data_IF_282450376510
#
_entry.id   IF_282450376510
#
_cell.length_a   1.000
_cell.length_b   1.000
_cell.length_c   1.000
_cell.angle_alpha   90.00
_cell.angle_beta   90.00
_cell.angle_gamma   90.00
#
_symmetry.space_group_name_H-M   'P 1'
#
loop_
_entity.id
_entity.type
_entity.pdbx_description
1 polymer ?
#
# COMPACT_ATOMS: atom_id res chain seq x y z
N UNK A 1 -55.91 -9.82 -1.38
CA UNK A 1 -55.22 -9.69 -0.11
C UNK A 1 -53.53 -10.31 -0.21
N UNK A 2 -53.13 -9.27 0.03
CA UNK A 2 -51.71 -8.96 0.56
C UNK A 2 -50.36 -8.86 -0.61
N UNK A 3 -50.05 -8.14 -0.93
CA UNK A 3 -48.82 -7.57 -0.48
C UNK A 3 -47.51 -7.96 0.05
N UNK A 4 -46.57 -8.29 -0.40
CA UNK A 4 -45.61 -7.44 0.01
C UNK A 4 -43.91 -7.72 -0.58
N UNK A 5 -42.97 -7.60 -0.85
CA UNK A 5 -42.50 -6.19 -0.72
C UNK A 5 -41.18 -5.95 -1.26
N UNK A 6 -40.42 -5.24 -1.93
CA UNK A 6 -38.84 -5.03 -2.53
C UNK A 6 -37.97 -4.71 -1.93
N UNK A 7 -36.90 -5.15 -1.97
CA UNK A 7 -35.95 -3.97 -1.88
C UNK A 7 -34.30 -4.65 -1.97
N UNK A 8 -33.64 -4.12 -2.93
CA UNK A 8 -32.16 -4.05 -3.12
C UNK A 8 -31.04 -3.43 -1.75
N UNK A 9 -30.26 -4.46 -1.63
CA UNK A 9 -29.49 -3.91 -1.09
C UNK A 9 -27.92 -3.08 -1.41
N UNK A 10 -27.67 -1.74 -1.27
CA UNK A 10 -26.61 -1.21 -1.63
C UNK A 10 -25.59 -1.42 -0.10
N UNK A 11 -24.47 -1.86 -0.38
CA UNK A 11 -23.53 -1.44 0.08
C UNK A 11 -22.65 -0.12 0.08
N UNK A 12 -22.34 0.05 1.36
CA UNK A 12 -21.82 1.06 1.51
C UNK A 12 -20.78 0.79 3.09
N UNK A 13 -19.26 1.06 2.26
CA UNK A 13 -18.24 0.77 3.11
C UNK A 13 -18.20 2.00 4.41
N UNK A 14 -17.63 1.49 5.52
CA UNK A 14 -17.38 2.22 6.57
C UNK A 14 -15.86 1.36 7.09
N UNK A 15 -14.49 2.85 7.24
CA UNK A 15 -13.47 2.85 7.26
C UNK A 15 -13.26 2.59 8.39
N UNK A 16 -12.87 2.04 9.64
CA UNK A 16 -12.29 2.30 10.67
C UNK A 16 -10.76 3.22 11.36
N UNK A 17 -10.47 4.49 11.77
CA UNK A 17 -9.81 4.65 12.67
C UNK A 17 -8.93 3.84 12.95
N UNK A 18 -7.53 3.97 13.44
CA UNK A 18 -6.78 3.20 14.44
C UNK A 18 -6.14 4.60 14.90
N UNK A 19 -6.58 4.56 16.83
CA UNK A 19 -5.58 4.91 17.45
C UNK A 19 -4.92 4.08 18.57
N UNK A 20 -3.43 4.57 19.19
CA UNK A 20 -2.67 3.49 19.44
C UNK A 20 -2.70 3.62 21.38
N UNK A 21 -2.34 2.51 21.53
CA UNK A 21 -2.34 2.94 23.24
C UNK A 21 -1.59 1.62 23.70
N UNK A 22 -0.55 2.00 24.01
CA UNK A 22 1.15 0.90 25.25
C UNK A 22 0.41 1.26 26.47
N UNK A 23 1.27 0.48 27.62
CA UNK A 23 1.32 0.32 29.29
C UNK A 23 0.27 -0.08 29.91
N UNK A 24 0.02 -1.04 31.38
CA UNK A 24 1.26 -1.36 31.72
C UNK A 24 1.04 -1.61 33.04
N UNK A 25 1.36 -2.89 33.66
CA UNK A 25 1.30 -3.09 35.24
C UNK A 25 0.58 -2.61 36.19
N UNK A 26 -0.39 -2.82 37.18
CA UNK A 26 -0.48 -2.87 38.53
C UNK A 26 -1.74 -3.74 39.37
N UNK A 27 -1.46 -4.70 40.33
CA UNK A 27 -2.08 -5.26 41.37
C UNK A 27 -2.42 -4.18 42.68
N UNK A 28 -3.74 -4.55 42.92
CA UNK A 28 -3.99 -4.92 44.84
C UNK A 28 -5.19 -4.91 44.91
N UNK A 29 -5.14 -5.43 45.93
CA UNK A 29 -5.99 -6.65 46.84
C UNK A 29 -7.58 -6.12 47.38
N UNK A 30 -8.37 -7.13 47.15
CA UNK A 30 -9.73 -7.38 48.13
C UNK A 30 -10.96 -6.28 48.46
N UNK A 31 -11.82 -7.09 47.94
CA UNK A 31 -13.19 -6.98 48.35
C UNK A 31 -13.97 -7.76 48.14
N UNK A 32 -14.54 -8.87 48.91
CA UNK A 32 -15.51 -9.78 48.59
C UNK A 32 -17.26 -8.97 48.85
N UNK A 33 -18.02 -8.85 47.82
CA UNK A 33 -19.59 -8.83 48.04
C UNK A 33 -20.37 -9.17 47.50
N UNK A 34 -21.39 -10.16 48.00
CA UNK A 34 -22.17 -10.99 47.62
C UNK A 34 -23.36 -10.41 46.67
N UNK A 35 -23.07 -10.15 45.23
CA UNK A 35 -24.05 -10.01 44.46
C UNK A 35 -24.91 -11.63 43.74
N UNK A 36 -26.46 -11.70 43.79
CA UNK A 36 -27.15 -12.96 44.03
C UNK A 36 -27.04 -12.99 41.90
N UNK A 37 -26.85 -14.31 42.12
CA UNK A 37 -26.98 -15.10 40.82
C UNK A 37 -28.09 -14.60 40.34
N UNK A 38 -28.46 -13.94 39.69
CA UNK A 38 -29.33 -13.75 38.70
C UNK A 38 -28.87 -14.55 36.81
N UNK A 39 -29.31 -15.83 36.87
CA UNK A 39 -29.06 -16.39 35.92
C UNK A 39 -29.41 -15.40 34.57
N UNK A 40 -28.99 -14.36 34.04
CA UNK A 40 -28.88 -14.16 32.92
C UNK A 40 -28.47 -14.55 32.10
N UNK A 41 -28.81 -15.66 30.59
CA UNK A 41 -28.85 -16.08 30.02
C UNK A 41 -27.29 -15.10 28.91
N UNK A 42 -26.52 -14.64 29.31
CA UNK A 42 -25.73 -13.82 28.02
C UNK A 42 -25.78 -15.07 27.12
N UNK A 43 -26.41 -14.84 25.84
CA UNK A 43 -25.85 -15.19 25.20
C UNK A 43 -24.72 -15.00 24.75
N UNK A 44 -23.78 -16.30 24.59
CA UNK A 44 -22.58 -16.63 23.86
C UNK A 44 -22.52 -15.72 22.59
N UNK A 45 -22.82 -14.64 22.02
CA UNK A 45 -22.57 -14.23 20.80
C UNK A 45 -21.21 -15.26 20.52
N UNK A 46 -21.29 -16.73 19.62
CA UNK A 46 -20.60 -17.37 18.85
C UNK A 46 -19.73 -16.10 17.93
N UNK A 47 -18.04 -15.12 18.30
CA UNK A 47 -17.58 -15.13 17.52
C UNK A 47 -17.18 -16.05 16.53
N UNK A 48 -17.51 -16.07 15.83
CA UNK A 48 -16.62 -16.81 14.52
C UNK A 48 -15.49 -16.29 14.46
N UNK A 49 -14.45 -16.49 15.21
CA UNK A 49 -13.31 -16.07 14.47
C UNK A 49 -12.95 -17.17 13.24
N UNK A 50 -13.39 -16.52 12.34
CA UNK A 50 -12.96 -16.94 11.03
C UNK A 50 -11.25 -16.98 10.99
N UNK A 51 -10.89 -18.51 11.49
CA UNK A 51 -9.42 -18.85 11.78
C UNK A 51 -8.86 -18.72 10.57
N UNK A 52 -8.44 -17.52 9.80
CA UNK A 52 -7.49 -17.31 8.59
C UNK A 52 -7.08 -18.28 8.80
N UNK A 53 -6.64 -19.37 7.39
CA UNK A 53 -6.20 -20.53 7.46
C UNK A 53 -4.33 -19.96 6.97
N UNK A 54 -3.35 -19.48 7.66
CA UNK A 54 -2.55 -19.23 7.36
C UNK A 54 -1.36 -20.18 6.43
N UNK A 55 -2.09 -21.07 5.81
CA UNK A 55 -1.63 -22.32 5.37
C UNK A 55 -0.94 -21.65 4.07
N UNK A 56 0.50 -21.73 3.37
CA UNK A 56 1.41 -21.57 2.17
C UNK A 56 0.47 -22.25 1.16
N UNK A 57 0.31 -21.05 -0.05
CA UNK A 57 -0.91 -21.14 -1.11
C UNK A 57 0.18 -22.31 -1.95
N UNK A 58 1.78 -21.99 -1.45
CA UNK A 58 3.00 -22.51 -2.82
C UNK A 58 2.68 -22.20 -4.38
N UNK A 59 1.81 -20.96 -4.44
CA UNK A 59 1.99 -20.57 -5.61
C UNK A 59 3.24 -19.89 -6.42
N UNK A 60 3.49 -20.81 -7.60
CA UNK A 60 4.53 -20.23 -8.36
C UNK A 60 4.59 -19.21 -9.02
N UNK A 61 3.15 -18.91 -9.68
CA UNK A 61 2.56 -18.01 -10.37
C UNK A 61 1.54 -16.88 -10.14
N UNK A 62 1.20 -16.14 -10.68
CA UNK A 62 0.71 -14.93 -10.58
C UNK A 62 -0.37 -15.24 -10.64
N UNK A 63 -2.15 -14.79 -10.59
CA UNK A 63 -3.03 -14.77 -11.41
C UNK A 63 -3.23 -14.86 -12.43
N UNK A 64 -4.02 -15.07 -13.41
CA UNK A 64 -4.13 -13.93 -14.82
C UNK A 64 -5.05 -13.06 -14.58
N UNK A 65 -5.82 -12.77 -13.70
CA UNK A 65 -6.67 -11.24 -13.03
C UNK A 65 -5.49 -10.60 -12.26
N UNK A 66 -4.10 -11.02 -11.94
CA UNK A 66 -3.06 -10.52 -11.38
C UNK A 66 -1.79 -10.02 -11.79
N UNK A 67 -1.95 -10.38 -13.07
CA UNK A 67 -0.80 -9.43 -14.39
C UNK A 67 -0.59 -8.19 -13.92
N UNK A 68 0.57 -7.72 -13.98
CA UNK A 68 0.93 -6.71 -14.26
C UNK A 68 0.66 -5.74 -15.30
N UNK A 69 -0.53 -5.04 -15.21
CA UNK A 69 -0.67 -4.17 -16.33
C UNK A 69 0.16 -3.07 -16.13
N UNK A 70 1.44 -3.40 -17.36
CA UNK A 70 2.59 -1.28 -17.50
C UNK A 70 2.24 -0.69 -17.81
N UNK A 71 1.15 -0.29 -17.98
CA UNK A 71 -0.01 0.82 -18.69
C UNK A 71 -0.36 1.49 -17.94
N UNK A 72 -1.28 0.80 -17.23
CA UNK A 72 -1.95 1.18 -16.11
C UNK A 72 -0.61 1.76 -14.81
N UNK A 73 0.04 0.70 -14.33
CA UNK A 73 1.18 1.35 -13.65
C UNK A 73 1.79 2.31 -14.01
N UNK A 74 2.39 2.76 -15.07
CA UNK A 74 2.92 3.83 -15.83
C UNK A 74 2.01 5.01 -15.63
N UNK A 75 1.04 5.00 -16.00
CA UNK A 75 0.20 6.18 -16.04
C UNK A 75 0.14 6.74 -14.61
N UNK A 76 -0.56 6.04 -13.67
CA UNK A 76 -0.64 6.07 -12.56
C UNK A 76 1.11 6.74 -11.51
N UNK A 77 1.99 6.39 -12.28
CA UNK A 77 3.08 6.60 -11.96
C UNK A 77 3.53 8.10 -12.28
N UNK A 78 3.06 8.36 -13.68
CA UNK A 78 3.13 9.70 -14.17
C UNK A 78 2.45 10.51 -13.46
N UNK A 79 1.34 10.27 -13.54
CA UNK A 79 0.82 11.45 -13.20
C UNK A 79 0.58 12.01 -11.72
N UNK A 80 1.36 10.39 -10.63
CA UNK A 80 2.28 11.05 -9.52
C UNK A 80 3.48 11.67 -9.58
N UNK A 81 4.03 11.42 -10.13
CA UNK A 81 5.58 12.14 -10.20
C UNK A 81 5.18 13.74 -11.03
N UNK A 82 4.15 13.84 -11.63
CA UNK A 82 3.91 15.10 -12.61
C UNK A 82 3.28 16.06 -11.68
N UNK A 83 2.42 15.35 -10.73
CA UNK A 83 1.89 15.72 -9.35
C UNK A 83 2.58 16.76 -8.37
N UNK A 84 3.73 16.17 -8.19
CA UNK A 84 4.68 16.12 -7.21
C UNK A 84 5.92 17.34 -7.91
N UNK A 85 5.78 16.93 -9.05
CA UNK A 85 6.66 18.30 -9.53
C UNK A 85 6.00 19.89 -10.02
N UNK A 86 4.74 19.83 -9.69
CA UNK A 86 4.23 21.19 -10.24
C UNK A 86 5.03 21.93 -9.48
N UNK A 87 5.94 23.22 -10.06
CA UNK A 87 6.44 24.30 -9.17
C UNK A 87 7.28 23.49 -8.37
N UNK A 88 8.20 22.60 -8.29
CA UNK A 88 9.31 21.78 -7.64
C UNK A 88 10.36 22.88 -8.58
N UNK A 89 11.18 23.38 -7.45
CA UNK A 89 12.68 23.91 -7.78
C UNK A 89 14.02 23.50 -6.89
N UNK A 90 14.34 23.18 -7.68
CA UNK A 90 15.68 22.19 -7.14
C UNK A 90 16.67 22.95 -6.09
N UNK A 91 16.21 22.13 -4.85
CA UNK A 91 17.16 23.00 -3.63
C UNK A 91 18.03 21.79 -2.75
N UNK A 92 19.32 22.03 -3.08
CA UNK A 92 19.98 20.94 -2.38
C UNK A 92 20.08 20.02 -1.13
N UNK A 93 19.24 21.15 -0.20
CA UNK A 93 19.09 20.60 0.99
C UNK A 93 18.06 19.98 1.11
N UNK A 94 17.02 20.47 0.62
CA UNK A 94 15.72 19.71 0.38
C UNK A 94 15.69 18.58 -0.53
N UNK A 95 15.95 17.99 -1.69
CA UNK A 95 16.45 17.22 -2.26
C UNK A 95 16.05 15.35 -1.94
N UNK A 96 16.84 15.96 -0.97
CA UNK A 96 17.20 14.08 -0.48
C UNK A 96 15.23 14.01 0.35
N UNK A 97 15.03 15.04 1.22
CA UNK A 97 13.28 14.96 1.97
C UNK A 97 12.38 14.66 0.61
N UNK A 98 12.84 15.18 -0.59
CA UNK A 98 11.77 15.24 -1.89
C UNK A 98 11.78 13.88 -2.13
N UNK A 99 12.97 13.13 -2.54
CA UNK A 99 13.14 11.98 -2.91
C UNK A 99 12.63 10.70 -2.22
N UNK A 100 12.99 10.74 -0.76
CA UNK A 100 12.03 9.99 0.26
C UNK A 100 10.53 9.78 0.51
N UNK A 101 10.31 11.86 -0.44
CA UNK A 101 8.93 11.44 0.08
C UNK A 101 8.20 10.96 -1.39
N UNK A 102 8.52 11.18 -1.90
CA UNK A 102 8.04 11.11 -3.75
C UNK A 102 8.07 9.56 -3.62
N UNK A 103 9.61 8.42 -3.51
CA UNK A 103 9.54 7.52 -3.47
C UNK A 103 8.76 6.61 -2.72
N UNK A 104 8.14 7.27 -0.98
CA UNK A 104 6.81 6.57 -0.69
C UNK A 104 5.82 6.93 -1.21
N UNK A 105 5.50 8.24 -1.81
CA UNK A 105 3.94 8.32 -2.23
C UNK A 105 3.84 7.75 -3.61
N UNK A 106 4.71 7.59 -4.68
CA UNK A 106 4.70 6.45 -5.79
C UNK A 106 4.43 4.87 -5.40
N UNK A 107 5.16 4.00 -4.15
CA UNK A 107 4.97 3.26 -3.73
C UNK A 107 3.47 2.89 -3.10
N UNK A 108 2.91 3.93 -2.50
CA UNK A 108 1.55 3.69 -1.97
C UNK A 108 0.61 3.91 -2.87
N UNK A 109 0.86 4.82 -3.99
CA UNK A 109 0.08 4.62 -5.29
C UNK A 109 -0.06 3.75 -5.76
N UNK A 110 1.08 2.54 -5.92
CA UNK A 110 0.92 1.04 -6.45
C UNK A 110 0.35 -0.13 -5.81
N UNK A 111 0.48 0.29 -4.09
CA UNK A 111 -0.32 -0.67 -3.44
C UNK A 111 -1.36 -0.50 -3.39
N UNK A 112 -2.24 0.27 -4.46
CA UNK A 112 -3.72 0.72 -4.35
C UNK A 112 -3.87 -0.50 -5.38
N UNK A 113 -3.36 -0.78 -6.34
CA UNK A 113 -3.07 -1.52 -7.61
C UNK A 113 -3.64 -2.88 -7.42
N UNK A 114 -3.54 -3.09 -6.00
CA UNK A 114 -4.19 -4.47 -5.67
C UNK A 114 -2.72 -5.89 -6.36
N UNK A 115 -2.10 -5.51 -6.34
CA UNK A 115 -0.90 -6.27 -6.48
C UNK A 115 -0.35 -7.32 -5.39
N UNK A 116 -1.21 -8.20 -5.80
CA UNK A 116 -1.16 -9.97 -5.65
C UNK A 116 0.43 -10.25 -5.19
N UNK A 117 1.20 -10.57 -3.90
CA UNK A 117 2.53 -11.37 -4.04
C UNK A 117 3.63 -10.99 -4.78
N UNK A 118 3.65 -9.40 -4.99
CA UNK A 118 4.50 -8.53 -5.08
C UNK A 118 5.21 -8.11 -4.29
N UNK A 119 6.77 -7.86 -4.05
CA UNK A 119 7.52 -6.80 -3.62
C UNK A 119 7.67 -5.66 -4.36
N UNK A 120 6.82 -4.37 -4.07
CA UNK A 120 7.59 -2.55 -4.80
C UNK A 120 8.48 -2.67 -4.43
N UNK A 121 9.58 -2.35 -5.46
CA UNK A 121 11.13 -1.14 -5.12
C UNK A 121 10.51 0.22 -5.85
N UNK A 122 11.10 1.04 -5.17
CA UNK A 122 10.47 2.03 -5.67
C UNK A 122 12.12 3.42 -5.56
N UNK A 123 13.11 3.67 -6.82
CA UNK A 123 14.39 3.83 -6.67
C UNK A 123 13.71 5.56 -7.64
N UNK A 124 14.55 6.47 -6.80
CA UNK A 124 14.17 8.15 -7.37
C UNK A 124 15.55 8.26 -7.06
N UNK A 125 15.63 9.25 -8.50
CA UNK A 125 17.15 9.68 -9.07
C UNK A 125 16.95 11.28 -8.76
N UNK A 126 17.06 12.36 -8.64
CA UNK A 126 16.63 13.76 -8.96
C UNK A 126 18.41 14.43 -8.97
N UNK A 127 18.33 15.32 -10.12
CA UNK A 127 19.27 16.12 -9.97
C UNK A 127 18.78 17.30 -10.65
N UNK A 128 20.13 17.99 -10.39
CA UNK A 128 19.98 19.81 -11.18
C UNK A 128 20.03 19.92 -12.63
N UNK A 129 19.54 20.43 -13.52
CA UNK A 129 19.79 21.20 -14.76
C UNK A 129 20.66 22.01 -14.59
N UNK A 130 21.55 21.70 -15.21
CA UNK A 130 22.88 22.67 -15.21
C UNK A 130 23.99 22.30 -16.31
N UNK A 131 23.37 21.37 -17.51
CA UNK A 131 23.96 20.99 -18.47
C UNK A 131 24.63 20.06 -17.81
N UNK A 132 24.94 18.92 -17.69
CA UNK A 132 25.33 17.53 -16.77
C UNK A 132 24.23 16.44 -17.55
N UNK A 133 25.26 15.39 -17.62
CA UNK A 133 23.99 14.55 -18.43
C UNK A 133 23.95 13.36 -17.24
N UNK A 134 23.10 12.39 -17.19
CA UNK A 134 22.87 11.65 -16.23
C UNK A 134 22.45 10.53 -17.34
N UNK A 135 22.90 9.20 -16.88
CA UNK A 135 22.55 7.82 -17.75
C UNK A 135 22.16 6.99 -16.63
N UNK A 136 21.35 6.41 -16.63
CA UNK A 136 20.65 5.22 -15.37
C UNK A 136 20.71 3.71 -15.92
N UNK A 137 21.35 3.27 -15.76
CA UNK A 137 21.41 2.06 -16.16
C UNK A 137 21.17 0.63 -15.34
N UNK A 138 20.27 -0.56 -14.93
CA UNK A 138 20.20 -1.33 -14.06
C UNK A 138 19.90 -2.58 -14.74
N UNK A 139 20.93 -3.73 -14.06
CA UNK A 139 21.37 -5.13 -14.24
C UNK A 139 20.79 -6.03 -13.45
N UNK A 140 19.82 -6.89 -13.85
CA UNK A 140 18.76 -7.46 -12.80
C UNK A 140 19.06 -9.27 -13.47
N UNK A 141 18.45 -10.13 -12.57
CA UNK A 141 18.55 -11.54 -12.88
C UNK A 141 17.11 -11.34 -12.11
N UNK A 142 16.42 -11.63 -13.23
CA UNK A 142 14.40 -11.45 -13.08
C UNK A 142 13.86 -12.78 -13.78
N UNK A 143 12.96 -13.15 -12.95
CA UNK A 143 12.10 -14.19 -13.64
C UNK A 143 11.75 -13.17 -14.83
N UNK A 144 11.71 -13.41 -16.42
CA UNK A 144 10.85 -13.07 -17.28
C UNK A 144 9.83 -13.07 -17.25
N UNK A 145 9.15 -14.20 -16.95
CA UNK A 145 7.47 -14.31 -17.32
C UNK A 145 6.76 -12.98 -16.02
N UNK A 146 7.00 -13.30 -14.68
CA UNK A 146 6.63 -12.47 -13.22
C UNK A 146 6.78 -11.15 -13.12
N UNK A 147 8.33 -10.59 -12.92
CA UNK A 147 9.15 -9.80 -12.56
C UNK A 147 9.23 -8.62 -13.96
N UNK A 148 8.92 -7.43 -13.71
CA UNK A 148 8.71 -6.20 -14.48
C UNK A 148 9.35 -4.70 -13.10
N UNK A 149 9.62 -3.82 -14.85
CA UNK A 149 9.73 -2.86 -14.45
C UNK A 149 9.27 -1.80 -14.91
N UNK A 150 9.28 -0.65 -14.56
CA UNK A 150 8.83 0.47 -15.14
C UNK A 150 9.78 1.75 -14.93
N UNK A 151 10.49 2.45 -15.61
CA UNK A 151 11.05 4.10 -15.36
C UNK A 151 10.26 4.73 -16.33
N UNK A 152 10.32 6.22 -15.37
CA UNK A 152 9.40 7.34 -15.48
C UNK A 152 10.55 8.63 -15.48
N UNK A 153 10.52 9.60 -16.57
CA UNK A 153 11.54 10.50 -15.94
C UNK A 153 10.61 11.54 -16.39
N UNK A 154 10.93 12.67 -15.77
CA UNK A 154 10.01 14.04 -15.89
C UNK A 154 11.36 15.44 -15.92
N UNK A 155 11.32 16.51 -16.29
CA UNK A 155 12.16 17.44 -15.97
C UNK A 155 11.26 18.96 -15.65
N UNK A 156 12.04 19.69 -14.99
CA UNK A 156 11.67 21.08 -15.21
C UNK A 156 12.71 22.11 -15.37
N UNK A 157 12.70 22.99 -15.33
CA UNK A 157 13.42 24.70 -15.69
C UNK A 157 14.80 23.66 -15.09
N UNK A 158 14.77 23.76 -13.75
CA UNK A 158 16.02 23.64 -12.50
C UNK A 158 16.37 22.50 -12.43
N UNK A 159 15.30 20.90 -12.55
CA UNK A 159 16.07 19.62 -12.19
C UNK A 159 15.25 18.74 -13.54
N UNK A 160 15.97 17.45 -13.33
CA UNK A 160 15.38 16.32 -13.69
C UNK A 160 15.05 15.30 -13.00
N UNK A 161 14.00 14.48 -12.46
CA UNK A 161 13.85 13.19 -11.95
C UNK A 161 13.08 12.15 -12.47
N UNK A 162 14.21 11.22 -12.22
CA UNK A 162 13.79 9.73 -12.76
C UNK A 162 13.13 8.57 -11.49
N UNK A 163 12.17 8.32 -11.87
CA UNK A 163 11.73 7.25 -10.93
C UNK A 163 11.73 5.50 -11.57
N UNK A 164 12.29 4.72 -10.97
CA UNK A 164 12.45 3.20 -11.24
C UNK A 164 11.87 2.12 -10.18
N UNK A 165 10.77 1.64 -11.08
CA UNK A 165 9.99 0.91 -9.75
C UNK A 165 10.30 -0.43 -10.44
N UNK A 166 10.61 -1.31 -9.54
CA UNK A 166 10.61 -2.64 -9.53
C UNK A 166 10.01 -3.45 -9.21
N UNK A 167 8.84 -4.54 -9.92
CA UNK A 167 7.76 -4.86 -9.29
C UNK A 167 8.45 -6.65 -9.46
N UNK A 168 9.03 -7.03 -8.38
CA UNK A 168 9.23 -8.71 -8.00
C UNK A 168 8.33 -9.89 -7.34
N UNK A 169 8.18 -10.45 -8.11
CA UNK A 169 6.96 -11.73 -7.91
C UNK A 169 7.64 -12.62 -6.82
N UNK A 170 7.05 -12.76 -5.46
CA UNK A 170 7.38 -13.20 -4.59
C UNK A 170 6.76 -14.88 -4.11
N UNK A 171 7.25 -15.88 -4.94
CA UNK A 171 7.26 -17.21 -4.60
C UNK A 171 6.93 -17.99 -3.22
#
# INVERSE_FOLDING_TARGET
MQSSNRRNSKLRLNVPQNSTGFNYYDNFSNSRSHRRSTRASFLQVDHDQQQNSYENSYRMQPDDDHKLDINRIKLVAMNTLETAMIGYKYQQKEVKAFAELLAEKIRSQMKLLQLYRYKIITQISVGEKRGEDLRIASQCLWNLQTDRHVTITKETVSAYVTATIFFVYTD
#
